data_IF_882116824694
#
_entry.id   IF_882116824694
#
_cell.length_a   1.000
_cell.length_b   1.000
_cell.length_c   1.000
_cell.angle_alpha   90.00
_cell.angle_beta   90.00
_cell.angle_gamma   90.00
#
_symmetry.space_group_name_H-M   'P 1'
#
loop_
_entity.id
_entity.type
_entity.pdbx_description
1 polymer ?
#
# COMPACT_ATOMS: atom_id res chain seq x y z
N UNK A 1 -23.08 -87.46 31.69
CA UNK A 1 -22.83 -86.77 32.64
C UNK A 1 -22.45 -85.25 31.25
N UNK A 2 -23.37 -84.28 31.27
CA UNK A 2 -23.49 -83.25 31.01
C UNK A 2 -23.02 -81.78 31.68
N UNK A 3 -21.78 -81.25 30.98
CA UNK A 3 -21.31 -80.14 31.59
C UNK A 3 -21.51 -78.56 31.01
N UNK A 4 -22.10 -77.98 31.88
CA UNK A 4 -22.70 -76.73 31.58
C UNK A 4 -21.83 -75.77 31.77
N UNK A 5 -21.49 -74.77 30.53
CA UNK A 5 -20.28 -73.89 30.65
C UNK A 5 -21.37 -72.51 30.72
N UNK A 6 -20.88 -71.77 31.99
CA UNK A 6 -21.43 -70.69 32.00
C UNK A 6 -20.68 -69.70 31.31
N UNK A 7 -21.00 -68.68 30.68
CA UNK A 7 -20.61 -67.44 29.60
C UNK A 7 -20.61 -66.31 30.79
N UNK A 8 -19.23 -65.44 30.87
CA UNK A 8 -19.59 -64.36 31.46
C UNK A 8 -19.79 -63.02 30.72
N UNK A 9 -20.31 -62.34 30.54
CA UNK A 9 -20.73 -61.39 30.02
C UNK A 9 -20.32 -59.75 30.50
N UNK A 10 -19.38 -59.52 29.83
CA UNK A 10 -17.98 -58.39 30.47
C UNK A 10 -18.69 -57.01 29.86
N UNK A 11 -19.44 -56.22 30.41
CA UNK A 11 -20.59 -55.23 29.76
C UNK A 11 -19.06 -54.09 29.85
N UNK A 12 -18.49 -53.69 28.57
CA UNK A 12 -17.91 -52.84 28.96
C UNK A 12 -18.42 -51.48 28.49
N UNK A 13 -18.48 -50.45 29.64
CA UNK A 13 -19.05 -49.12 29.57
C UNK A 13 -18.04 -48.01 29.09
N UNK A 14 -18.70 -47.32 27.73
CA UNK A 14 -17.72 -46.58 26.86
C UNK A 14 -18.59 -45.07 27.07
N UNK A 15 -17.50 -44.76 28.06
CA UNK A 15 -17.60 -43.30 28.45
C UNK A 15 -16.99 -42.12 27.39
N UNK A 16 -18.46 -42.10 26.62
CA UNK A 16 -18.51 -40.44 26.05
C UNK A 16 -17.56 -39.62 26.45
N UNK A 17 -16.58 -39.31 26.55
CA UNK A 17 -16.54 -37.80 27.03
C UNK A 17 -16.39 -36.55 26.01
N UNK A 18 -17.83 -35.93 26.37
CA UNK A 18 -18.39 -34.62 25.60
C UNK A 18 -17.37 -33.57 25.62
N UNK A 19 -17.06 -33.25 24.65
CA UNK A 19 -15.82 -32.03 24.31
C UNK A 19 -16.15 -31.07 24.06
N UNK A 20 -16.97 -30.44 24.69
CA UNK A 20 -17.71 -28.40 24.28
C UNK A 20 -17.07 -28.12 23.47
N UNK A 21 -17.26 -27.34 22.45
CA UNK A 21 -16.22 -26.48 21.97
C UNK A 21 -16.14 -25.54 23.10
N UNK A 22 -14.96 -24.99 23.61
CA UNK A 22 -14.54 -23.74 24.20
C UNK A 22 -14.48 -22.97 22.97
N UNK A 23 -15.55 -21.98 23.24
CA UNK A 23 -15.90 -20.65 21.77
C UNK A 23 -14.74 -19.46 22.95
N UNK A 24 -13.86 -19.47 22.20
CA UNK A 24 -12.94 -18.72 22.73
C UNK A 24 -13.60 -17.01 21.81
N UNK A 25 -14.60 -16.59 22.92
CA UNK A 25 -14.94 -15.29 22.56
C UNK A 25 -13.95 -14.57 22.59
N UNK A 26 -13.01 -13.90 21.04
CA UNK A 26 -12.27 -12.86 20.81
C UNK A 26 -12.56 -11.45 21.34
N UNK A 27 -12.48 -10.71 22.52
CA UNK A 27 -12.65 -9.69 23.05
C UNK A 27 -12.01 -8.68 22.08
N UNK A 28 -12.81 -8.47 21.33
CA UNK A 28 -12.71 -7.42 19.99
C UNK A 28 -13.33 -6.19 20.34
N UNK A 29 -12.60 -5.33 20.85
CA UNK A 29 -13.80 -4.08 21.25
C UNK A 29 -13.55 -3.57 20.05
N UNK A 30 -14.88 -2.36 20.47
CA UNK A 30 -15.75 -1.78 18.42
C UNK A 30 -14.00 -1.73 17.86
N UNK A 31 -14.60 -1.91 16.49
CA UNK A 31 -13.23 -1.46 15.55
C UNK A 31 -12.64 0.07 15.60
N UNK A 32 -11.63 0.40 15.81
CA UNK A 32 -10.86 1.50 15.98
C UNK A 32 -11.75 2.38 15.17
N UNK A 33 -12.21 3.98 15.46
CA UNK A 33 -12.76 4.56 14.65
C UNK A 33 -11.57 6.10 14.32
N UNK A 34 -11.86 6.75 12.83
CA UNK A 34 -10.91 7.64 12.73
C UNK A 34 -11.41 8.85 13.48
N UNK A 35 -10.63 9.43 14.37
CA UNK A 35 -10.49 10.57 14.99
C UNK A 35 -9.30 11.81 14.31
N UNK A 36 -9.38 12.46 14.81
CA UNK A 36 -8.32 13.78 14.66
C UNK A 36 -7.32 13.65 15.56
N UNK A 37 -6.07 13.89 15.28
CA UNK A 37 -4.91 14.06 15.70
C UNK A 37 -4.35 15.27 15.95
N UNK A 38 -3.07 15.51 16.20
CA UNK A 38 -2.52 17.01 16.65
C UNK A 38 -1.04 16.57 16.52
N UNK A 39 0.28 17.41 15.15
CA UNK A 39 1.45 17.19 15.31
C UNK A 39 2.16 18.11 15.73
N UNK A 40 3.45 17.33 16.55
CA UNK A 40 3.85 18.35 16.39
C UNK A 40 5.14 19.00 15.54
N UNK A 41 5.83 19.70 16.34
CA UNK A 41 6.43 20.45 15.13
C UNK A 41 7.78 19.57 14.87
N UNK A 42 7.70 19.66 13.30
CA UNK A 42 8.73 18.81 12.69
C UNK A 42 9.32 20.19 11.36
N UNK A 43 10.95 20.73 11.45
CA UNK A 43 10.58 22.26 11.02
C UNK A 43 10.61 21.96 9.87
N UNK A 44 10.43 23.04 8.83
CA UNK A 44 10.41 23.22 7.41
C UNK A 44 8.94 21.90 7.05
N UNK A 45 8.35 21.92 7.93
CA UNK A 45 7.26 20.19 7.36
C UNK A 45 5.75 20.57 7.94
N UNK A 46 5.80 21.08 9.04
CA UNK A 46 4.27 20.92 10.18
C UNK A 46 4.93 21.96 11.28
N UNK A 47 4.09 22.77 11.15
CA UNK A 47 3.67 23.42 12.18
C UNK A 47 3.52 22.65 13.93
N UNK A 48 4.02 23.02 14.61
CA UNK A 48 3.20 22.67 16.56
C UNK A 48 1.66 22.89 16.40
N UNK A 49 0.93 21.95 16.99
CA UNK A 49 -0.69 22.09 16.97
C UNK A 49 -1.34 22.04 15.49
N UNK A 50 -0.72 21.69 14.29
CA UNK A 50 -1.32 21.47 13.25
C UNK A 50 -2.23 19.92 13.38
N UNK A 51 -3.32 20.38 13.18
CA UNK A 51 -4.55 19.44 13.06
C UNK A 51 -4.39 18.34 12.42
N UNK A 52 -4.22 16.97 11.92
CA UNK A 52 -4.78 16.03 11.05
C UNK A 52 -6.47 15.39 11.25
N UNK A 53 -7.13 16.27 9.99
CA UNK A 53 -8.36 16.00 9.80
C UNK A 53 -9.17 14.78 9.70
N UNK A 54 -9.64 14.29 10.05
CA UNK A 54 -10.94 13.15 9.32
C UNK A 54 -11.52 13.58 8.31
N UNK A 55 -11.55 13.10 7.11
CA UNK A 55 -12.36 13.79 6.62
C UNK A 55 -13.80 13.25 6.19
N UNK A 56 -13.62 11.90 5.99
CA UNK A 56 -14.75 11.42 6.15
C UNK A 56 -14.18 9.53 6.35
N UNK A 57 -14.97 8.36 6.58
CA UNK A 57 -14.84 7.15 7.18
C UNK A 57 -16.40 6.27 6.10
N UNK A 58 -16.03 5.16 6.17
CA UNK A 58 -16.93 4.50 5.32
C UNK A 58 -16.69 4.27 3.71
N UNK A 59 -15.29 4.50 3.67
CA UNK A 59 -14.82 3.37 1.79
C UNK A 59 -14.31 2.21 2.43
N UNK A 60 -13.90 1.89 1.15
CA UNK A 60 -13.69 0.06 0.77
C UNK A 60 -12.89 -0.46 0.43
N UNK A 61 -11.67 -0.11 0.93
CA UNK A 61 -10.27 -0.78 0.11
C UNK A 61 -9.48 0.64 -0.51
N UNK A 62 -8.81 1.59 0.81
CA UNK A 62 -8.72 2.78 0.22
C UNK A 62 -7.19 2.42 0.36
N UNK A 63 -6.91 2.87 -0.82
CA UNK A 63 -5.29 3.09 -1.75
C UNK A 63 -5.61 4.17 -3.18
N UNK A 64 -3.69 4.04 -3.46
CA UNK A 64 -3.60 4.87 -4.49
C UNK A 64 -4.05 6.50 -4.54
N UNK A 65 -4.30 6.96 -3.45
CA UNK A 65 -4.45 8.60 -3.62
C UNK A 65 -3.26 9.16 -4.89
N UNK A 66 -3.93 10.54 -5.41
CA UNK A 66 -3.71 11.16 -6.31
C UNK A 66 -4.11 12.42 -6.64
N UNK A 67 -3.33 13.34 -6.59
CA UNK A 67 -3.74 15.40 -6.65
C UNK A 67 -3.79 15.08 -8.12
N UNK A 68 -5.10 16.01 -8.40
CA UNK A 68 -5.25 16.47 -9.25
C UNK A 68 -4.75 17.74 -9.91
N UNK A 69 -4.57 18.27 -11.31
CA UNK A 69 -4.26 19.62 -11.39
C UNK A 69 -5.24 20.74 -10.87
N UNK A 70 -6.81 20.74 -10.55
CA UNK A 70 -7.60 21.35 -10.07
C UNK A 70 -7.62 21.21 -8.55
N UNK A 71 -6.82 20.77 -7.49
CA UNK A 71 -6.31 20.79 -6.36
C UNK A 71 -7.14 19.69 -5.85
N UNK A 72 -8.15 19.12 -6.22
CA UNK A 72 -9.00 18.06 -5.73
C UNK A 72 -8.03 16.31 -5.88
N UNK A 73 -7.98 15.26 -4.73
CA UNK A 73 -7.92 14.30 -4.73
C UNK A 73 -8.68 13.60 -5.16
N UNK A 74 -8.16 12.50 -5.88
CA UNK A 74 -8.58 11.13 -5.78
C UNK A 74 -8.53 9.88 -5.43
N UNK A 75 -8.45 8.90 -5.41
CA UNK A 75 -7.94 7.38 -4.59
C UNK A 75 -9.06 6.50 -4.97
N UNK A 76 -8.07 5.29 -4.86
CA UNK A 76 -9.08 4.48 -5.37
C UNK A 76 -9.49 3.32 -4.09
N UNK A 77 -10.70 2.88 -4.66
CA UNK A 77 -11.77 2.32 -3.22
C UNK A 77 -11.76 0.52 -4.18
N UNK A 78 -10.28 -0.24 -3.95
CA UNK A 78 -10.31 -1.33 -4.44
C UNK A 78 -11.56 -2.48 -4.31
N UNK A 79 -11.96 -2.60 -3.20
CA UNK A 79 -13.47 -3.31 -2.74
C UNK A 79 -14.08 -2.89 -3.58
N UNK A 80 -14.38 -1.90 -3.71
CA UNK A 80 -15.40 -0.93 -4.26
C UNK A 80 -15.53 -0.78 -5.95
N UNK A 81 -14.32 -0.91 -6.36
CA UNK A 81 -13.89 -1.06 -7.75
C UNK A 81 -13.75 -0.02 -8.47
N UNK A 82 -14.05 1.15 -7.80
CA UNK A 82 -14.05 2.82 -8.33
C UNK A 82 -13.16 3.58 -7.42
N UNK A 83 -12.86 4.75 -8.15
CA UNK A 83 -12.12 5.94 -7.37
C UNK A 83 -13.05 6.99 -7.34
N UNK A 84 -12.45 7.29 -5.91
CA UNK A 84 -13.53 8.12 -5.44
C UNK A 84 -12.82 9.37 -5.28
N UNK A 85 -12.74 10.97 -5.46
CA UNK A 85 -12.78 12.34 -5.84
C UNK A 85 -13.04 12.80 -4.38
N UNK A 86 -12.30 13.64 -3.91
CA UNK A 86 -12.65 14.46 -2.77
C UNK A 86 -12.17 15.77 -3.41
N UNK A 87 -13.18 16.84 -3.19
CA UNK A 87 -13.04 18.19 -3.78
C UNK A 87 -12.70 18.89 -2.93
N UNK A 88 -12.19 20.66 -3.06
CA UNK A 88 -11.91 21.47 -2.04
C UNK A 88 -12.66 21.59 -1.39
N UNK A 89 -13.53 21.33 -0.82
CA UNK A 89 -14.61 21.20 0.24
C UNK A 89 -15.11 20.35 1.25
N UNK A 90 -13.89 18.91 0.99
CA UNK A 90 -14.03 17.74 1.08
C UNK A 90 -15.23 16.80 1.08
N UNK A 91 -15.92 17.27 -0.09
CA UNK A 91 -17.41 16.45 -0.70
C UNK A 91 -16.91 15.22 -1.62
N UNK A 92 -17.18 14.45 -1.37
CA UNK A 92 -16.92 13.12 -2.05
C UNK A 92 -17.82 12.77 -2.99
N UNK A 93 -17.11 11.89 -4.43
CA UNK A 93 -17.71 12.03 -5.55
C UNK A 93 -17.22 10.89 -6.20
N UNK A 94 -17.88 10.38 -7.08
CA UNK A 94 -17.17 9.11 -7.88
C UNK A 94 -16.94 9.40 -9.42
N UNK A 95 -15.27 9.48 -9.44
CA UNK A 95 -14.28 9.80 -10.39
C UNK A 95 -14.72 9.10 -11.59
N UNK A 96 -14.52 7.45 -10.97
CA UNK A 96 -14.66 6.52 -12.11
C UNK A 96 -14.87 5.07 -11.88
N UNK A 97 -15.69 4.81 -11.95
CA UNK A 97 -16.49 2.68 -12.04
C UNK A 97 -15.50 2.02 -12.54
N UNK A 98 -15.61 0.65 -12.40
CA UNK A 98 -15.08 -0.61 -12.85
C UNK A 98 -13.64 -0.53 -13.33
N UNK A 99 -13.10 -0.30 -12.47
CA UNK A 99 -11.50 0.24 -12.59
C UNK A 99 -11.08 -0.94 -12.13
N UNK A 100 -11.70 -2.26 -12.49
CA UNK A 100 -10.85 -3.68 -12.31
C UNK A 100 -9.97 -3.77 -11.13
N UNK A 101 -10.37 -3.45 -10.06
CA UNK A 101 -9.64 -3.31 -8.78
C UNK A 101 -8.51 -2.82 -8.72
N UNK A 102 -8.40 -1.22 -9.63
CA UNK A 102 -7.45 -0.71 -9.38
C UNK A 102 -7.16 -0.16 -7.87
N UNK A 103 -5.47 -0.18 -7.53
CA UNK A 103 -4.93 0.12 -6.36
C UNK A 103 -4.06 1.37 -6.61
N UNK A 104 -2.62 1.41 -6.80
CA UNK A 104 -1.84 2.54 -6.88
C UNK A 104 -2.73 3.03 -8.43
N UNK A 105 -2.06 4.24 -8.30
CA UNK A 105 -1.99 5.17 -9.51
C UNK A 105 -1.67 6.09 -9.91
N UNK A 106 -0.55 6.73 -10.97
CA UNK A 106 -0.29 7.54 -11.37
C UNK A 106 -0.57 8.43 -12.67
N UNK A 107 -0.25 9.53 -13.04
CA UNK A 107 -0.34 10.29 -14.45
C UNK A 107 0.84 10.22 -14.82
N UNK A 108 0.55 9.95 -16.46
CA UNK A 108 1.73 9.97 -17.49
C UNK A 108 2.04 10.89 -18.01
N UNK A 109 3.24 11.57 -18.82
CA UNK A 109 3.24 12.92 -19.60
C UNK A 109 1.96 13.27 -20.26
N UNK A 110 1.63 12.76 -20.66
CA UNK A 110 -0.17 12.85 -21.76
C UNK A 110 -1.25 13.03 -20.46
N UNK A 111 -0.68 13.02 -19.46
CA UNK A 111 -2.57 13.05 -18.58
C UNK A 111 -3.25 11.94 -18.15
N UNK A 112 -2.64 10.57 -18.90
CA UNK A 112 -3.57 9.21 -18.52
C UNK A 112 -3.50 8.90 -17.61
N UNK A 113 -4.44 8.06 -16.80
CA UNK A 113 -3.91 7.79 -15.34
C UNK A 113 -3.67 5.80 -15.78
N UNK A 114 -2.59 5.80 -14.92
CA UNK A 114 -2.32 4.71 -15.25
C UNK A 114 -2.52 3.75 -13.70
N UNK A 115 -2.62 2.73 -13.53
CA UNK A 115 -3.05 1.82 -12.34
C UNK A 115 -2.18 0.63 -12.23
N UNK A 116 -2.26 0.27 -11.54
CA UNK A 116 -1.79 -1.73 -10.64
C UNK A 116 -3.36 -1.67 -10.84
N UNK A 117 -3.84 -2.95 -11.46
CA UNK A 117 -5.20 -3.59 -11.29
C UNK A 117 -5.02 -5.03 -11.04
N UNK A 118 -6.01 -5.10 -9.54
CA UNK A 118 -6.26 -6.59 -8.94
C UNK A 118 -7.06 -7.35 -9.30
N UNK A 119 -8.04 -7.37 -9.84
CA UNK A 119 -8.86 -8.06 -9.83
C UNK A 119 -8.65 -9.75 -10.47
N UNK A 120 -8.52 -10.80 -9.43
CA UNK A 120 -7.99 -11.97 -9.49
C UNK A 120 -8.55 -12.32 -11.16
N UNK A 121 -7.28 -13.18 -12.05
CA UNK A 121 -7.59 -13.44 -13.05
C UNK A 121 -7.39 -12.41 -14.54
N UNK A 122 -7.24 -11.43 -14.22
CA UNK A 122 -7.40 -9.98 -14.86
C UNK A 122 -6.09 -9.10 -14.55
N UNK A 123 -5.23 -9.64 -13.59
CA UNK A 123 -4.02 -8.66 -13.05
C UNK A 123 -3.66 -7.99 -13.73
N UNK A 124 -3.21 -6.75 -14.03
CA UNK A 124 -2.29 -6.18 -15.05
C UNK A 124 -2.13 -4.55 -14.40
N UNK A 125 -0.67 -3.66 -15.12
CA UNK A 125 -0.62 -2.54 -15.42
C UNK A 125 -1.01 -1.55 -16.16
N UNK A 126 -1.61 -0.91 -16.26
CA UNK A 126 -2.70 -0.62 -17.37
C UNK A 126 -3.08 0.97 -17.36
N UNK A 127 -3.99 1.64 -18.71
CA UNK A 127 -4.18 3.04 -18.84
C UNK A 127 -5.89 2.85 -18.10
N UNK A 128 -6.27 3.21 -17.46
CA UNK A 128 -7.85 3.40 -16.63
C UNK A 128 -8.51 4.79 -17.48
N UNK A 129 -7.76 5.95 -17.90
CA UNK A 129 -8.46 7.02 -17.91
C UNK A 129 -7.52 7.91 -18.97
N UNK A 130 -7.51 8.79 -20.21
CA UNK A 130 -9.62 9.09 -20.30
C UNK A 130 -10.22 7.93 -21.18
N UNK A 131 -11.46 7.79 -20.56
CA UNK A 131 -12.26 6.89 -21.33
C UNK A 131 -11.69 6.83 -22.78
N UNK A 132 -11.57 5.65 -23.58
CA UNK A 132 -11.50 5.36 -25.09
C UNK A 132 -10.28 5.33 -25.47
N UNK A 133 -8.90 5.29 -24.12
CA UNK A 133 -7.71 5.59 -24.37
C UNK A 133 -6.88 4.20 -23.11
N UNK A 134 -7.94 3.53 -23.04
CA UNK A 134 -7.67 2.42 -22.06
C UNK A 134 -6.49 1.27 -22.47
N UNK A 135 -5.67 0.76 -21.96
CA UNK A 135 -4.63 -0.11 -22.43
C UNK A 135 -3.69 -0.80 -21.68
N UNK A 136 -3.47 -1.97 -22.28
CA UNK A 136 -2.75 -2.86 -20.82
C UNK A 136 -1.11 -2.54 -21.62
N UNK A 137 -0.61 -2.65 -20.32
CA UNK A 137 0.86 -2.08 -20.38
C UNK A 137 1.80 -3.21 -20.14
N UNK A 138 1.34 -4.17 -19.25
CA UNK A 138 1.62 -5.02 -19.00
C UNK A 138 1.04 -6.30 -17.79
N UNK A 139 0.68 -7.39 -18.26
CA UNK A 139 -0.26 -8.08 -17.32
C UNK A 139 0.88 -9.77 -17.60
N UNK A 140 1.81 -9.84 -17.96
CA UNK A 140 2.63 -10.94 -17.39
C UNK A 140 4.08 -10.64 -17.38
N UNK A 141 4.76 -11.45 -16.57
CA UNK A 141 6.35 -11.44 -16.61
C UNK A 141 6.41 -13.07 -17.00
N UNK A 142 7.33 -13.11 -18.23
CA UNK A 142 7.43 -14.78 -19.09
C UNK A 142 6.71 -15.73 -18.93
N UNK A 143 5.48 -15.16 -18.99
CA UNK A 143 4.30 -15.84 -19.45
C UNK A 143 3.67 -15.96 -18.10
N UNK A 144 4.40 -15.50 -16.96
CA UNK A 144 3.54 -15.82 -15.72
C UNK A 144 2.80 -14.65 -15.09
N UNK A 145 1.37 -14.41 -14.62
CA UNK A 145 0.67 -13.48 -14.82
C UNK A 145 0.68 -12.87 -13.07
N UNK A 146 0.74 -11.24 -13.30
CA UNK A 146 0.65 -10.93 -12.02
C UNK A 146 0.12 -11.43 -11.17
N UNK A 147 0.66 -11.80 -10.30
CA UNK A 147 -0.47 -12.02 -8.03
C UNK A 147 -1.43 -11.09 -8.10
N UNK A 148 -0.82 -9.98 -7.60
CA UNK A 148 -0.95 -9.10 -7.31
C UNK A 148 -0.46 -7.72 -7.32
N UNK A 149 -0.34 -6.98 -7.90
CA UNK A 149 0.58 -5.63 -7.94
C UNK A 149 0.07 -4.72 -7.05
N UNK A 150 0.76 -3.64 -6.74
CA UNK A 150 0.37 -2.81 -5.14
C UNK A 150 0.36 -1.78 -6.02
N UNK A 151 1.77 -0.86 -5.84
CA UNK A 151 1.94 0.23 -6.25
C UNK A 151 2.54 0.61 -7.37
N UNK A 152 2.72 2.08 -7.76
CA UNK A 152 3.27 2.55 -9.34
C UNK A 152 3.75 3.77 -9.14
N UNK A 153 5.16 3.95 -9.82
CA UNK A 153 5.28 5.53 -10.48
C UNK A 153 5.52 4.98 -11.44
N UNK A 154 5.60 6.05 -12.05
CA UNK A 154 5.78 6.67 -13.91
C UNK A 154 6.99 7.73 -13.83
N UNK A 155 8.07 7.33 -14.33
CA UNK A 155 9.13 8.40 -14.61
C UNK A 155 8.93 8.96 -15.86
N UNK A 156 9.86 10.40 -16.33
CA UNK A 156 9.47 11.24 -17.37
C UNK A 156 9.65 10.46 -18.65
N UNK A 157 10.39 9.20 -18.79
CA UNK A 157 11.00 8.35 -19.93
C UNK A 157 9.54 8.14 -20.53
N UNK A 158 8.56 7.86 -19.71
CA UNK A 158 7.51 7.16 -19.95
C UNK A 158 7.35 5.64 -19.01
N UNK A 159 8.44 5.16 -18.56
CA UNK A 159 8.27 3.63 -18.01
C UNK A 159 7.86 3.50 -16.69
N UNK A 160 7.39 3.00 -16.73
CA UNK A 160 6.76 2.53 -14.99
C UNK A 160 7.20 1.23 -14.33
N UNK A 161 7.47 1.87 -12.94
CA UNK A 161 7.78 0.65 -12.07
C UNK A 161 6.58 0.52 -11.07
N UNK A 162 6.68 -1.04 -10.72
CA UNK A 162 5.66 -1.16 -9.91
C UNK A 162 5.99 -2.21 -9.03
N UNK A 163 5.11 -2.34 -8.11
CA UNK A 163 5.38 -3.22 -7.02
C UNK A 163 4.72 -4.61 -6.84
N UNK A 164 5.17 -5.92 -6.74
CA UNK A 164 4.33 -7.04 -6.93
C UNK A 164 4.61 -7.65 -5.28
N UNK A 165 4.22 -7.43 -4.63
CA UNK A 165 3.89 -8.13 -3.25
C UNK A 165 4.04 -9.36 -2.62
N UNK A 166 3.17 -10.20 -4.10
CA UNK A 166 2.56 -11.78 -3.86
C UNK A 166 0.90 -11.22 -3.13
N UNK A 167 0.57 -12.41 -3.66
CA UNK A 167 -1.03 -12.17 -2.89
C UNK A 167 -0.94 -12.09 -1.07
N UNK A 168 -2.26 -11.50 -0.62
CA UNK A 168 -2.41 -11.57 0.81
C UNK A 168 -2.98 -12.73 1.43
N UNK A 169 -2.30 -12.85 2.63
CA UNK A 169 -2.38 -14.16 3.47
C UNK A 169 -3.85 -13.45 3.72
N UNK A 170 -4.96 -14.93 4.29
CA UNK A 170 -6.21 -14.95 4.38
C UNK A 170 -5.90 -15.71 5.72
N UNK A 171 -6.53 -14.85 6.99
CA UNK A 171 -6.65 -15.68 8.00
C UNK A 171 -7.12 -17.02 8.03
N UNK A 172 -6.50 -18.22 8.55
CA UNK A 172 -7.43 -19.83 8.85
C UNK A 172 -6.64 -20.38 7.45
N UNK A 173 -6.03 -19.75 6.49
CA UNK A 173 -6.45 -20.78 4.96
C UNK A 173 -4.42 -20.60 5.39
N UNK A 174 -4.14 -21.70 4.20
CA UNK A 174 -2.17 -21.92 3.76
C UNK A 174 -2.21 -20.06 2.98
N UNK A 175 -1.15 -20.16 3.32
CA UNK A 175 -0.73 -19.14 2.45
C UNK A 175 -0.85 -19.33 1.08
N UNK A 176 -1.35 -18.26 -0.03
CA UNK A 176 -1.68 -18.82 -1.46
C UNK A 176 0.17 -18.86 -1.81
N UNK A 177 0.04 -20.05 -3.21
CA UNK A 177 1.19 -19.61 -3.60
C UNK A 177 1.48 -18.45 -5.06
N UNK A 178 2.15 -17.59 -5.01
CA UNK A 178 2.11 -16.60 -5.95
C UNK A 178 2.05 -17.40 -7.51
N UNK A 179 2.14 -16.73 -8.30
CA UNK A 179 2.31 -17.34 -9.87
C UNK A 179 3.95 -16.48 -9.77
N UNK A 180 4.19 -15.53 -8.76
CA UNK A 180 5.51 -15.17 -9.01
C UNK A 180 6.17 -14.72 -7.55
N UNK A 181 7.82 -14.81 -7.47
CA UNK A 181 8.21 -14.18 -6.60
C UNK A 181 8.18 -12.78 -5.98
N UNK A 182 7.56 -12.53 -4.58
CA UNK A 182 7.90 -11.02 -4.49
C UNK A 182 8.86 -10.37 -5.14
N UNK A 183 8.37 -9.05 -5.76
CA UNK A 183 10.03 -8.29 -6.60
C UNK A 183 9.71 -6.72 -7.10
N UNK A 184 10.23 -6.22 -7.51
CA UNK A 184 9.91 -4.86 -8.38
C UNK A 184 10.25 -5.15 -9.72
N UNK A 185 9.35 -4.58 -10.39
CA UNK A 185 9.08 -5.05 -11.88
C UNK A 185 9.49 -3.29 -13.01
N UNK A 186 9.79 -3.29 -14.03
CA UNK A 186 10.32 -2.14 -14.59
C UNK A 186 9.13 -2.16 -15.78
N UNK A 187 8.65 -1.72 -16.43
CA UNK A 187 7.60 -1.88 -18.23
C UNK A 187 8.18 -0.63 -18.46
N UNK A 188 9.39 -0.09 -19.70
CA UNK A 188 10.20 0.55 -20.56
C UNK A 188 8.58 1.18 -21.75
N UNK A 189 8.76 2.23 -21.97
CA UNK A 189 7.46 2.48 -22.54
C UNK A 189 7.46 2.15 -23.68
N UNK A 190 6.24 1.25 -24.16
CA UNK A 190 6.05 0.48 -25.27
C UNK A 190 6.99 -0.97 -25.16
N UNK A 191 7.23 -1.59 -24.16
CA UNK A 191 8.16 -2.43 -23.86
C UNK A 191 7.61 -3.85 -22.74
N UNK A 192 8.15 -5.40 -22.36
CA UNK A 192 7.43 -5.83 -22.06
C UNK A 192 8.30 -5.46 -20.79
N UNK A 193 7.60 -6.14 -19.39
CA UNK A 193 7.98 -5.96 -18.23
C UNK A 193 9.32 -6.52 -17.86
N UNK A 194 9.87 -6.15 -16.89
CA UNK A 194 11.26 -6.44 -16.41
C UNK A 194 11.56 -6.47 -15.39
N UNK A 195 11.95 -7.66 -14.62
CA UNK A 195 11.95 -7.56 -12.87
C UNK A 195 13.56 -7.27 -12.73
N UNK A 196 13.73 -6.19 -11.93
CA UNK A 196 14.52 -5.01 -11.52
C UNK A 196 15.01 -5.41 -10.39
N UNK A 197 13.91 -5.52 -9.26
CA UNK A 197 14.67 -6.25 -7.59
C UNK A 197 14.08 -7.42 -7.19
N UNK A 198 14.25 -7.69 -6.45
CA UNK A 198 13.79 -9.05 -5.78
C UNK A 198 14.51 -9.03 -4.55
N UNK A 199 14.43 -10.00 -3.54
CA UNK A 199 14.75 -10.50 -2.57
C UNK A 199 14.52 -9.49 -1.17
N UNK A 200 12.88 -8.76 -1.57
CA UNK A 200 12.62 -7.92 -0.80
C UNK A 200 11.08 -8.76 -0.03
N UNK A 201 10.99 -9.01 1.27
CA UNK A 201 10.26 -9.18 1.79
C UNK A 201 8.57 -9.31 1.51
N UNK A 202 8.15 -8.14 1.40
CA UNK A 202 7.26 -7.45 0.84
C UNK A 202 6.98 -6.12 0.17
N UNK A 203 7.74 -5.93 -1.14
CA UNK A 203 7.86 -4.92 -1.94
C UNK A 203 6.02 -3.81 -1.79
N UNK A 204 5.86 -2.89 -1.81
CA UNK A 204 4.48 -2.01 -1.04
C UNK A 204 4.69 -1.11 -1.72
N UNK A 205 5.03 0.41 -0.80
CA UNK A 205 4.77 1.72 -1.73
C UNK A 205 5.71 2.17 -2.78
N UNK A 206 6.47 2.32 -3.79
CA UNK A 206 7.56 2.69 -4.63
C UNK A 206 7.13 4.36 -4.93
N UNK A 207 8.33 4.88 -5.34
CA UNK A 207 8.49 6.75 -5.58
C UNK A 207 10.12 6.63 -5.79
N UNK A 208 10.09 7.57 -7.08
CA UNK A 208 11.12 7.96 -7.57
C UNK A 208 11.55 9.55 -6.85
N UNK A 209 13.30 9.59 -6.65
CA UNK A 209 13.74 11.01 -6.47
C UNK A 209 13.39 11.96 -7.23
N UNK A 210 13.36 13.46 -6.84
CA UNK A 210 12.70 14.38 -8.21
C UNK A 210 13.93 14.79 -9.18
N UNK A 211 15.06 13.75 -9.07
CA UNK A 211 16.10 13.97 -10.26
C UNK A 211 15.53 12.32 -10.99
N UNK A 212 14.97 11.24 -10.88
CA UNK A 212 14.84 9.97 -10.93
C UNK A 212 15.55 9.18 -10.98
N UNK A 213 17.31 9.43 -10.43
CA UNK A 213 18.21 8.68 -10.17
C UNK A 213 18.24 7.70 -8.89
N UNK A 214 17.36 7.87 -7.84
CA UNK A 214 17.07 6.66 -6.76
C UNK A 214 15.84 6.39 -6.97
N UNK A 215 15.36 5.13 -7.16
CA UNK A 215 14.05 4.55 -6.99
C UNK A 215 13.75 3.89 -5.31
N UNK A 216 13.03 4.57 -4.56
CA UNK A 216 12.84 4.03 -2.97
C UNK A 216 11.86 2.63 -2.93
N UNK A 217 11.62 2.16 -2.06
CA UNK A 217 10.73 0.70 -1.83
C UNK A 217 10.30 1.02 -0.65
N UNK A 218 9.35 1.00 -0.29
CA UNK A 218 9.06 0.37 1.08
C UNK A 218 8.85 -1.04 1.06
N UNK A 219 9.55 -1.73 2.32
CA UNK A 219 9.02 -3.23 2.56
C UNK A 219 8.19 -3.58 3.92
N UNK A 220 7.13 -3.76 3.79
CA UNK A 220 6.14 -3.97 4.44
C UNK A 220 6.58 -5.14 6.00
N UNK A 221 7.35 -6.15 5.49
CA UNK A 221 8.06 -7.05 6.27
C UNK A 221 9.45 -7.16 6.55
N UNK A 222 9.89 -5.87 6.21
CA UNK A 222 11.13 -5.11 6.79
C UNK A 222 11.49 -4.38 7.58
N UNK A 223 12.52 -3.61 8.12
CA UNK A 223 12.93 -2.78 8.51
C UNK A 223 13.17 -1.38 8.79
N UNK A 224 13.56 -1.05 7.00
CA UNK A 224 13.57 0.05 6.17
C UNK A 224 13.36 0.12 5.11
N UNK A 225 12.50 1.19 4.55
CA UNK A 225 12.87 2.19 3.09
C UNK A 225 14.03 1.66 2.20
N UNK A 226 13.88 0.84 1.32
CA UNK A 226 14.93 0.39 0.35
C UNK A 226 15.24 1.22 -0.68
N UNK A 227 16.43 1.85 -0.91
CA UNK A 227 16.66 2.40 -1.93
C UNK A 227 17.61 1.98 -3.41
N UNK A 228 17.53 1.98 -4.34
CA UNK A 228 18.11 1.41 -5.53
C UNK A 228 18.77 2.76 -6.75
N UNK A 229 19.73 2.62 -6.89
CA UNK A 229 20.29 3.78 -7.67
C UNK A 229 19.40 3.21 -9.48
N UNK A 230 18.95 4.32 -10.26
CA UNK A 230 18.63 3.88 -11.39
C UNK A 230 19.48 4.12 -12.24
N UNK A 231 19.42 3.61 -13.08
CA UNK A 231 20.10 3.33 -14.66
C UNK A 231 19.63 3.85 -15.62
N UNK A 232 20.36 4.41 -16.71
CA UNK A 232 19.70 5.14 -17.77
C UNK A 232 18.37 3.95 -18.52
N UNK A 233 19.17 2.81 -18.73
CA UNK A 233 17.85 1.80 -19.01
C UNK A 233 16.55 1.63 -18.39
N UNK A 234 16.55 2.01 -17.23
CA UNK A 234 15.66 1.66 -16.45
C UNK A 234 15.37 0.93 -15.39
N UNK A 235 17.04 -0.31 -15.56
CA UNK A 235 17.22 -1.19 -14.60
C UNK A 235 17.78 -0.56 -12.96
N UNK A 236 17.77 -0.98 -12.45
CA UNK A 236 18.20 0.24 -11.01
C UNK A 236 19.54 -1.05 -10.57
N UNK A 237 20.01 -0.76 -9.52
CA UNK A 237 21.47 -1.84 -8.78
C UNK A 237 21.67 -0.88 -7.52
N UNK A 238 22.64 -1.06 -7.06
CA UNK A 238 23.08 -0.40 -5.20
C UNK A 238 22.35 -0.39 -4.89
N UNK A 239 21.32 -1.63 -4.38
CA UNK A 239 20.72 -2.10 -3.14
C UNK A 239 21.16 -1.23 -1.95
N UNK A 240 20.36 -0.35 -1.06
CA UNK A 240 20.55 0.11 0.37
C UNK A 240 19.62 0.41 1.02
N UNK A 241 20.18 0.27 2.54
CA UNK A 241 18.74 0.02 3.72
C UNK A 241 19.03 2.27 3.46
N UNK A 242 18.03 2.73 3.18
CA UNK A 242 17.80 4.55 3.42
C UNK A 242 17.38 4.88 4.60
N UNK A 243 16.48 4.79 4.51
CA UNK A 243 16.12 5.17 6.07
C UNK A 243 15.20 3.87 7.32
N UNK A 244 15.24 3.99 8.48
CA UNK A 244 15.05 2.83 9.15
C UNK A 244 13.90 3.36 9.65
N UNK A 245 12.68 2.43 9.68
CA UNK A 245 11.11 2.48 10.08
C UNK A 245 11.45 2.74 11.83
N UNK A 246 10.47 3.80 12.59
CA UNK A 246 11.24 4.02 13.61
C UNK A 246 9.94 2.89 14.59
N UNK A 247 8.70 2.12 14.11
CA UNK A 247 8.44 1.13 14.44
C UNK A 247 7.97 0.28 13.69
N UNK A 248 8.63 -1.13 14.12
CA UNK A 248 8.63 -2.53 13.60
C UNK A 248 8.13 -3.78 14.55
N UNK A 249 7.09 -4.18 14.35
CA UNK A 249 6.75 -5.12 14.84
C UNK A 249 7.42 -6.67 14.47
N UNK A 250 7.72 -7.76 15.64
CA UNK A 250 7.67 -8.95 15.01
C UNK A 250 6.90 -10.00 15.52
N UNK A 251 6.85 -10.37 14.51
CA UNK A 251 5.35 -11.47 14.26
C UNK A 251 5.84 -12.89 15.31
N UNK A 252 5.02 -13.78 15.87
CA UNK A 252 5.34 -15.06 16.70
C UNK A 252 6.45 -15.69 16.11
N UNK A 253 6.54 -15.92 14.45
CA UNK A 253 7.52 -16.48 13.97
C UNK A 253 9.03 -15.67 13.46
N UNK A 254 9.05 -14.53 14.58
CA UNK A 254 10.32 -13.91 14.24
C UNK A 254 10.50 -12.83 12.47
N UNK A 255 9.37 -12.92 12.26
CA UNK A 255 9.29 -11.96 10.94
C UNK A 255 8.74 -10.35 11.47
N UNK A 256 9.59 -9.30 10.76
CA UNK A 256 9.23 -8.46 10.68
C UNK A 256 8.04 -7.75 9.90
N UNK A 257 7.49 -6.48 10.58
CA UNK A 257 6.04 -5.78 10.05
C UNK A 257 6.37 -4.36 10.55
N UNK A 258 6.67 -3.83 9.71
CA UNK A 258 6.51 -2.58 9.57
C UNK A 258 5.22 -1.62 9.50
N UNK A 259 4.16 -2.56 8.82
CA UNK A 259 3.49 -1.82 8.09
C UNK A 259 3.68 -0.43 7.07
N UNK A 260 4.71 -0.50 6.21
CA UNK A 260 5.20 0.10 5.35
C UNK A 260 4.33 0.11 4.33
N UNK A 261 3.48 1.27 4.00
CA UNK A 261 2.87 1.02 2.60
C UNK A 261 2.87 2.39 1.55
N UNK A 262 2.45 3.14 1.79
CA UNK A 262 2.42 4.53 0.45
C UNK A 262 3.51 5.23 0.88
N UNK A 263 4.19 6.00 0.00
CA UNK A 263 5.11 7.18 -0.11
C UNK A 263 4.82 8.51 -0.50
N UNK A 264 5.54 9.43 -0.42
CA UNK A 264 5.20 10.63 -0.82
C UNK A 264 6.51 11.81 -1.32
N UNK A 265 6.95 12.26 -1.79
CA UNK A 265 7.90 13.62 -1.68
C UNK A 265 7.66 14.62 -1.55
N UNK A 266 8.09 15.50 -1.16
CA UNK A 266 7.98 17.27 -0.93
C UNK A 266 9.64 17.48 -2.00
N UNK A 267 9.18 18.96 -2.66
CA UNK A 267 10.24 19.77 -3.58
C UNK A 267 11.97 19.97 -2.60
N UNK A 268 11.61 19.43 -1.18
CA UNK A 268 12.68 19.61 -0.96
C UNK A 268 13.68 18.18 -0.54
N UNK A 269 12.57 17.38 -1.47
CA UNK A 269 13.22 15.33 -1.79
C UNK A 269 13.30 15.08 -0.36
N UNK A 270 12.25 15.58 0.84
CA UNK A 270 12.13 14.95 1.69
C UNK A 270 10.95 13.94 1.76
N UNK A 271 11.17 12.36 2.06
CA UNK A 271 10.63 11.34 1.90
C UNK A 271 9.23 10.95 3.00
N UNK A 272 8.20 11.15 2.75
CA UNK A 272 7.39 10.60 3.62
C UNK A 272 6.82 9.20 3.47
N UNK A 273 6.61 8.73 4.36
CA UNK A 273 6.52 6.84 4.74
C UNK A 273 4.75 6.93 5.40
N UNK A 274 4.43 6.06 5.26
CA UNK A 274 3.30 5.43 6.34
C UNK A 274 3.41 4.28 6.27
N UNK A 275 3.55 3.94 7.86
CA UNK A 275 3.97 2.87 8.31
C UNK A 275 3.42 2.71 9.82
N UNK A 276 3.51 1.94 10.85
CA UNK A 276 3.00 1.86 11.92
C UNK A 276 3.57 2.90 12.72
N UNK A 277 2.60 3.95 13.57
CA UNK A 277 2.86 4.78 14.16
C UNK A 277 2.71 6.13 13.42
N UNK A 278 2.10 6.19 11.98
CA UNK A 278 1.84 7.58 11.68
C UNK A 278 2.94 7.88 10.31
N UNK A 279 2.63 9.13 9.83
CA UNK A 279 3.34 9.37 8.59
C UNK A 279 4.66 10.16 8.62
N UNK A 280 5.80 9.10 8.79
CA UNK A 280 7.08 9.13 8.76
C UNK A 280 7.51 10.19 7.90
N UNK A 281 8.37 11.88 8.38
CA UNK A 281 9.36 12.06 7.48
C UNK A 281 10.46 12.04 7.73
N UNK A 282 11.36 12.10 6.40
CA UNK A 282 12.75 11.89 6.57
C UNK A 282 13.20 12.39 5.50
N UNK A 283 14.43 12.88 5.98
CA UNK A 283 15.49 13.52 5.42
C UNK A 283 16.18 12.78 3.40
N UNK A 284 16.14 13.43 2.82
CA UNK A 284 16.92 13.25 1.69
C UNK A 284 18.27 12.42 1.46
N UNK A 285 18.83 12.21 3.00
CA UNK A 285 20.00 11.34 3.57
C UNK A 285 19.29 10.39 4.08
N UNK A 286 17.94 10.11 4.57
CA UNK A 286 17.40 8.73 5.18
C UNK A 286 17.17 9.13 6.81
N UNK A 287 17.44 10.74 7.45
CA UNK A 287 17.43 10.90 8.79
C UNK A 287 16.00 10.93 9.20
N UNK A 288 15.50 10.31 10.22
CA UNK A 288 14.08 10.61 10.68
C UNK A 288 13.69 12.09 11.42
N UNK A 289 13.17 12.68 10.46
CA UNK A 289 12.53 14.43 11.12
C UNK A 289 11.88 14.52 11.99
N UNK A 290 10.44 13.41 11.92
CA UNK A 290 9.31 13.44 12.70
C UNK A 290 8.75 12.48 12.36
N UNK A 291 7.40 12.59 12.92
CA UNK A 291 6.07 11.84 12.85
C UNK A 291 4.77 12.52 12.88
N UNK A 292 4.45 12.70 11.78
CA UNK A 292 2.81 13.30 11.82
C UNK A 292 1.95 11.84 12.60
N UNK A 293 1.37 11.89 13.76
CA UNK A 293 0.35 10.77 14.08
C UNK A 293 -0.96 10.57 13.11
N UNK A 294 -1.70 9.67 13.44
CA UNK A 294 -2.65 9.20 12.98
C UNK A 294 -3.03 8.70 13.67
N UNK A 295 -4.85 8.28 14.09
CA UNK A 295 -5.38 7.76 14.74
C UNK A 295 -5.64 6.78 14.15
N UNK A 296 -5.86 6.14 12.86
CA UNK A 296 -5.86 4.71 12.46
C UNK A 296 -4.66 4.73 11.71
N UNK A 297 -3.70 3.64 11.03
CA UNK A 297 -2.97 3.20 10.33
C UNK A 297 -3.22 3.52 9.17
N UNK A 298 -2.52 4.55 8.49
CA UNK A 298 -3.08 5.09 6.80
C UNK A 298 -2.29 3.54 6.10
N UNK A 299 -2.69 3.50 4.72
CA UNK A 299 -2.46 2.76 3.75
C UNK A 299 -1.23 3.44 2.86
N UNK A 300 -1.95 4.77 2.12
CA UNK A 300 -1.32 5.36 1.09
C UNK A 300 -1.33 6.80 1.39
N UNK A 301 -0.51 7.58 0.47
CA UNK A 301 -0.57 9.20 0.48
C UNK A 301 -0.24 9.55 -0.46
N UNK A 302 -0.40 11.25 -0.51
CA UNK A 302 -0.26 12.29 -1.63
C UNK A 302 -0.53 13.60 -1.24
N UNK A 303 0.31 14.65 -1.88
CA UNK A 303 0.34 15.75 -1.45
C UNK A 303 -0.91 16.15 -2.65
N UNK A 304 -1.53 16.98 -2.61
CA UNK A 304 -2.64 17.64 -3.47
C UNK A 304 -3.13 18.94 -2.51
N UNK A 305 -4.35 19.58 -3.28
CA UNK A 305 -4.34 21.10 -3.42
C UNK A 305 -3.77 22.01 -4.27
N UNK A 306 -4.18 23.28 -4.40
CA UNK A 306 -4.05 24.29 -5.46
C UNK A 306 -2.10 24.54 -5.55
N UNK A 307 -2.10 24.63 -4.11
CA UNK A 307 -0.25 25.21 -4.11
C UNK A 307 0.59 23.95 -3.38
N UNK A 308 -0.02 22.29 -3.52
CA UNK A 308 0.51 21.58 -3.40
C UNK A 308 1.50 21.11 -1.47
N UNK A 309 0.25 21.78 -0.38
CA UNK A 309 0.51 22.00 0.87
C UNK A 309 -0.48 21.39 1.48
N UNK A 310 -1.18 20.62 1.08
CA UNK A 310 -2.33 19.23 1.80
C UNK A 310 -1.56 18.16 1.65
N UNK A 311 -1.33 17.46 2.63
CA UNK A 311 -0.90 15.46 2.46
C UNK A 311 -2.00 15.38 2.98
N UNK A 312 -2.87 14.28 2.00
CA UNK A 312 -3.93 13.62 1.94
C UNK A 312 -3.54 11.71 2.37
N UNK A 313 -3.75 11.73 3.52
CA UNK A 313 -3.78 9.97 3.73
C UNK A 313 -5.23 9.35 4.08
N UNK A 314 -4.87 7.98 3.16
CA UNK A 314 -6.30 7.41 2.88
C UNK A 314 -5.82 5.94 3.41
N UNK A 315 -6.53 5.43 4.44
CA UNK A 315 -6.53 4.33 5.16
C UNK A 315 -7.51 3.61 5.75
N UNK A 316 -7.79 2.07 5.81
CA UNK A 316 -8.54 1.57 7.25
C UNK A 316 -10.19 2.35 6.83
N UNK A 317 -10.26 2.15 5.40
CA UNK A 317 -11.84 2.90 5.05
C UNK A 317 -11.93 4.51 5.17
N UNK A 318 -11.16 4.77 5.83
CA UNK A 318 -10.98 6.51 5.89
C UNK A 318 -10.33 7.79 5.55
N UNK A 319 -10.15 8.31 4.97
CA UNK A 319 -9.63 9.39 4.66
C UNK A 319 -9.27 10.79 5.64
N UNK A 320 -7.68 10.69 5.76
CA UNK A 320 -7.84 12.30 6.52
C UNK A 320 -6.56 13.29 5.63
N UNK A 321 -7.04 14.58 5.75
CA UNK A 321 -5.82 15.68 5.31
C UNK A 321 -5.07 16.19 6.32
N UNK A 322 -3.97 17.06 5.98
CA UNK A 322 -3.17 17.70 6.95
C UNK A 322 -2.47 18.88 6.35
N UNK A 323 -2.75 20.03 6.98
CA UNK A 323 -1.87 21.36 6.14
C UNK A 323 -0.32 21.44 6.23
N UNK A 324 0.17 21.36 5.56
CA UNK A 324 1.62 21.40 5.62
C UNK A 324 2.85 22.78 4.80
N UNK A 325 3.85 22.80 6.03
CA UNK A 325 4.61 24.40 5.42
C UNK A 325 5.51 23.98 4.09
N UNK A 326 5.85 22.63 3.93
CA UNK A 326 6.63 21.59 3.03
C UNK A 326 5.37 21.93 1.63
N UNK A 327 5.69 21.63 0.93
CA UNK A 327 5.54 21.79 -0.61
C UNK A 327 5.60 20.34 -1.21
N UNK A 328 4.92 19.63 -1.98
CA UNK A 328 4.79 17.87 -2.50
C UNK A 328 5.33 18.13 -3.65
N UNK A 329 5.83 17.15 -4.10
CA UNK A 329 6.96 17.55 -5.26
C UNK A 329 6.13 17.47 -7.00
N UNK A 330 6.80 18.89 -6.96
CA UNK A 330 5.22 18.92 -8.49
C UNK A 330 5.89 18.24 -10.16
N UNK A 331 7.28 17.57 -10.01
CA UNK A 331 7.88 17.30 -10.93
C UNK A 331 6.77 15.76 -11.96
N UNK A 332 5.59 15.33 -10.87
CA UNK A 332 5.30 14.28 -10.86
C UNK A 332 3.91 14.65 -10.79
N UNK A 333 2.69 13.93 -11.02
CA UNK A 333 1.41 13.97 -10.06
C UNK A 333 1.73 12.06 -9.43
N UNK A 334 2.15 12.10 -8.17
CA UNK A 334 2.03 10.79 -7.13
C UNK A 334 2.96 11.79 -5.81
#
# INVERSE_FOLDING_TARGET
MRTRAIARLTLAAAFLAYVAPIHVRAQGGPPPVAAETVATDIPGVIAAGTKVEVIKSGFTGTEGPIGLPDGSLIFTETQANRITRIDANNQTSTFLENTNGANGLAFDAKGRLISVQTTPGKTLIGVLYPKGQEATLADNFDGKPFGRPNDLVVGRNGGVYFTEPGPNATPGQPPPTPPLSPAVYYVPAGGKAIKVAEGIGRPNGIMLSADEKTLYVNDTNGEHVLAFDVKADGTVGNRRNFAKYPTVNKTPAGAFNSGADGLALDNAGRLYVVSLGGVHVFSPKGDLLGTIPLSLQGQNIAFAGPDKKTLYIVGRGSAFKVRLLAEGFKGRAK
#
